data_IF_525195910217
#
_entry.id   IF_525195910217
#
_cell.length_a   1.000
_cell.length_b   1.000
_cell.length_c   1.000
_cell.angle_alpha   90.00
_cell.angle_beta   90.00
_cell.angle_gamma   90.00
#
_symmetry.space_group_name_H-M   'P 1'
#
loop_
_entity.id
_entity.type
_entity.pdbx_description
1 polymer ?
#
# COMPACT_ATOMS: atom_id res chain seq x y z
N UNK A 1 12.05 4.48 -32.00
CA UNK A 1 11.44 3.34 -31.59
C UNK A 1 11.83 3.03 -30.16
N UNK A 2 13.28 2.98 -30.23
CA UNK A 2 13.79 2.32 -29.15
C UNK A 2 13.73 2.63 -27.76
N UNK A 3 13.64 4.09 -27.95
CA UNK A 3 14.02 5.14 -26.08
C UNK A 3 12.52 5.16 -25.85
N UNK A 4 11.50 5.03 -26.80
CA UNK A 4 10.07 5.04 -26.43
C UNK A 4 9.85 3.78 -25.73
N UNK A 5 9.94 2.58 -26.86
CA UNK A 5 10.14 1.29 -25.92
C UNK A 5 10.46 1.11 -24.40
N UNK A 6 11.66 1.44 -23.86
CA UNK A 6 11.94 1.67 -23.28
C UNK A 6 11.68 2.60 -21.73
N UNK A 7 11.49 3.42 -22.34
CA UNK A 7 10.55 4.48 -21.18
C UNK A 7 9.49 3.90 -20.84
N UNK A 8 8.65 3.03 -21.75
CA UNK A 8 7.31 2.25 -20.90
C UNK A 8 7.65 0.96 -20.41
N UNK A 9 8.99 0.86 -20.90
CA UNK A 9 9.29 -0.37 -19.89
C UNK A 9 9.71 -0.15 -18.77
N UNK A 10 10.29 0.78 -18.38
CA UNK A 10 10.82 1.29 -17.02
C UNK A 10 9.62 2.13 -16.62
N UNK A 11 8.63 2.58 -16.71
CA UNK A 11 7.36 2.98 -16.10
C UNK A 11 6.56 2.09 -15.49
N UNK A 12 6.87 1.07 -16.61
CA UNK A 12 5.78 -0.33 -15.80
C UNK A 12 6.62 -0.92 -15.00
N UNK A 13 8.21 -1.33 -15.20
CA UNK A 13 8.85 -1.73 -13.91
C UNK A 13 8.73 -1.04 -12.57
N UNK A 14 8.63 0.47 -12.77
CA UNK A 14 8.51 1.34 -11.49
C UNK A 14 7.26 0.92 -11.19
N UNK A 15 5.89 1.24 -11.71
CA UNK A 15 4.91 0.81 -11.47
C UNK A 15 4.65 -0.74 -10.26
N UNK A 16 4.85 -1.64 -11.16
CA UNK A 16 5.03 -2.94 -10.33
C UNK A 16 5.75 -3.21 -9.11
N UNK A 17 6.71 -2.50 -9.26
CA UNK A 17 7.68 -2.58 -8.00
C UNK A 17 6.90 -1.16 -6.70
N UNK A 18 6.48 -0.53 -7.41
CA UNK A 18 6.05 0.68 -6.16
C UNK A 18 4.33 -0.35 -5.82
N UNK A 19 3.89 -0.72 -6.47
CA UNK A 19 2.24 -1.95 -6.31
C UNK A 19 3.15 -3.22 -5.69
N UNK A 20 4.13 -3.83 -6.08
CA UNK A 20 4.61 -4.55 -4.99
C UNK A 20 4.94 -4.57 -3.61
N UNK A 21 5.92 -3.45 -3.71
CA UNK A 21 6.33 -2.30 -2.06
C UNK A 21 4.83 -2.23 -1.61
N UNK A 22 4.22 -1.68 -1.93
CA UNK A 22 2.68 -1.29 -1.11
C UNK A 22 2.13 -2.48 -0.84
N UNK A 23 2.13 -3.67 -1.72
CA UNK A 23 1.20 -4.73 -1.33
C UNK A 23 1.85 -5.82 -0.02
N UNK A 24 3.54 -6.15 -0.13
CA UNK A 24 4.02 -6.72 0.94
C UNK A 24 3.86 -5.85 2.19
N UNK A 25 3.80 -4.53 2.06
CA UNK A 25 4.03 -3.68 3.33
C UNK A 25 2.45 -3.52 4.05
N UNK A 26 1.32 -3.42 3.16
CA UNK A 26 0.61 -3.80 4.07
C UNK A 26 -0.13 -5.31 4.14
N UNK A 27 0.38 -5.94 3.44
CA UNK A 27 0.34 -7.66 4.15
C UNK A 27 1.09 -7.79 5.16
N UNK A 28 2.06 -7.42 5.66
CA UNK A 28 3.05 -7.49 6.80
C UNK A 28 2.17 -6.52 7.85
N UNK A 29 1.74 -5.46 7.78
CA UNK A 29 0.96 -4.44 8.76
C UNK A 29 -0.04 -5.55 9.03
N UNK A 30 -1.06 -5.97 7.69
CA UNK A 30 -2.21 -6.79 8.06
C UNK A 30 -1.90 -7.84 9.06
N UNK A 31 -0.92 -8.85 9.08
CA UNK A 31 -0.62 -9.95 9.33
C UNK A 31 -0.37 -9.17 11.15
N UNK A 32 0.24 -8.44 11.55
CA UNK A 32 0.87 -7.63 12.87
C UNK A 32 -0.49 -7.14 13.33
N UNK A 33 -1.41 -6.49 13.15
CA UNK A 33 -2.59 -6.30 13.93
C UNK A 33 -3.54 -7.65 13.61
N UNK A 34 -3.80 -8.61 12.71
CA UNK A 34 -4.10 -9.63 13.01
C UNK A 34 -3.99 -10.33 14.12
N UNK A 35 -2.35 -10.62 14.63
CA UNK A 35 -1.81 -11.22 15.13
C UNK A 35 -2.72 -10.45 16.85
N UNK A 36 -2.02 -9.09 17.00
CA UNK A 36 -2.44 -8.62 17.92
C UNK A 36 -4.04 -8.40 18.47
N UNK A 37 -4.26 -8.63 17.42
CA UNK A 37 -5.89 -8.61 17.62
C UNK A 37 -6.77 -10.22 18.34
N UNK A 38 -5.86 -11.42 17.47
CA UNK A 38 -6.35 -12.83 18.15
C UNK A 38 -5.63 -13.39 19.72
N UNK A 39 -4.74 -12.31 20.31
CA UNK A 39 -4.12 -12.60 21.14
C UNK A 39 -5.22 -11.21 22.10
N UNK A 40 -5.41 -10.45 22.02
CA UNK A 40 -6.14 -9.43 22.75
C UNK A 40 -7.55 -9.15 22.35
N UNK A 41 -8.33 -10.18 21.92
CA UNK A 41 -10.12 -10.49 21.71
C UNK A 41 -10.71 -8.86 21.84
N UNK A 42 -10.20 -8.19 21.49
CA UNK A 42 -9.98 -6.56 21.57
C UNK A 42 -11.50 -6.12 20.62
N UNK A 43 -12.86 -6.21 20.52
CA UNK A 43 -13.71 -5.57 19.37
C UNK A 43 -14.53 -4.17 19.66
N UNK A 44 -13.65 -3.19 20.27
CA UNK A 44 -14.06 -1.98 19.41
C UNK A 44 -14.52 -1.60 18.12
N UNK A 45 -15.24 -1.06 18.30
CA UNK A 45 -16.22 -0.28 17.36
C UNK A 45 -15.32 0.99 16.63
N UNK A 46 -14.64 0.75 15.84
CA UNK A 46 -14.30 1.86 15.61
C UNK A 46 -14.84 2.52 14.68
N UNK A 47 -14.80 3.80 14.66
CA UNK A 47 -15.75 4.91 13.36
C UNK A 47 -14.74 4.18 12.06
N UNK A 48 -15.45 4.30 10.98
CA UNK A 48 -14.61 3.74 9.97
C UNK A 48 -14.23 5.02 8.97
N UNK A 49 -14.62 6.22 9.31
CA UNK A 49 -13.22 7.23 8.96
C UNK A 49 -12.09 7.48 9.91
N UNK A 50 -12.23 7.11 10.77
CA UNK A 50 -11.14 7.61 11.86
C UNK A 50 -10.14 5.92 11.66
N UNK A 51 -10.78 5.12 11.36
CA UNK A 51 -9.89 4.11 10.39
C UNK A 51 -9.10 4.37 9.49
N UNK A 52 -9.87 5.28 8.93
CA UNK A 52 -9.09 5.41 7.39
C UNK A 52 -8.16 6.48 7.80
N UNK A 53 -8.43 7.67 8.55
CA UNK A 53 -7.25 8.79 8.66
C UNK A 53 -5.74 7.85 9.52
N UNK A 54 -6.28 6.94 10.60
CA UNK A 54 -5.30 5.80 11.26
C UNK A 54 -4.47 5.25 10.07
N UNK A 55 -5.08 4.43 9.02
CA UNK A 55 -4.46 3.90 7.94
C UNK A 55 -3.59 5.00 7.11
N UNK A 56 -4.09 5.85 6.79
CA UNK A 56 -3.27 6.94 6.07
C UNK A 56 -2.38 7.69 6.87
N UNK A 57 -2.11 7.27 8.48
CA UNK A 57 -1.18 8.37 9.18
C UNK A 57 -0.08 7.16 8.91
N UNK A 58 -0.64 5.67 9.36
CA UNK A 58 0.15 4.72 9.54
C UNK A 58 0.70 4.41 8.23
N UNK A 59 0.64 4.75 6.61
CA UNK A 59 1.16 4.57 5.65
C UNK A 59 2.13 5.36 5.31
N UNK A 60 1.86 7.00 6.09
CA UNK A 60 2.95 7.93 6.02
C UNK A 60 4.26 7.33 6.89
N UNK A 61 3.99 6.93 8.37
CA UNK A 61 5.43 6.33 9.02
C UNK A 61 5.96 5.19 8.66
N UNK A 62 5.24 4.58 7.82
CA UNK A 62 5.99 3.62 7.03
C UNK A 62 6.45 4.14 5.96
N UNK A 63 6.17 4.88 4.95
CA UNK A 63 6.68 5.58 4.33
C UNK A 63 8.09 6.56 4.48
N UNK A 64 8.13 6.75 5.62
CA UNK A 64 9.15 7.65 6.09
C UNK A 64 9.99 6.51 6.66
N UNK A 65 9.44 5.39 7.36
CA UNK A 65 10.27 4.57 7.68
C UNK A 65 11.04 3.56 6.59
N UNK A 66 10.62 3.75 5.16
CA UNK A 66 10.70 2.77 3.71
C UNK A 66 11.94 3.95 3.23
N UNK A 67 11.79 5.09 3.71
CA UNK A 67 12.86 5.99 2.95
C UNK A 67 14.48 5.72 3.67
N UNK A 68 14.73 5.71 5.01
CA UNK A 68 15.25 4.95 5.73
C UNK A 68 16.09 3.53 5.25
N UNK A 69 15.22 2.73 4.80
CA UNK A 69 16.00 1.37 4.29
C UNK A 69 16.09 1.17 2.73
N UNK A 70 15.30 2.17 2.21
CA UNK A 70 15.79 2.49 0.48
C UNK A 70 15.80 4.01 0.04
N UNK A 71 16.77 4.75 0.32
CA UNK A 71 16.86 6.21 0.45
C UNK A 71 16.91 6.20 -1.37
N UNK A 72 17.45 5.55 -1.84
CA UNK A 72 17.45 6.00 -3.53
C UNK A 72 16.04 5.51 -4.28
N UNK A 73 15.92 5.94 -5.21
CA UNK A 73 14.83 5.50 -6.20
C UNK A 73 15.76 4.61 -7.30
N UNK A 74 15.27 3.11 -6.92
CA UNK A 74 15.56 2.11 -8.02
C UNK A 74 15.86 1.94 -9.63
N UNK A 75 14.76 3.29 -9.62
CA UNK A 75 14.07 3.18 -11.10
C UNK A 75 14.62 4.77 -11.17
N UNK A 76 15.30 5.32 -13.01
CA UNK A 76 15.89 6.67 -12.94
C UNK A 76 14.15 7.66 -13.00
N UNK A 77 14.51 8.67 -12.96
CA UNK A 77 13.19 9.45 -12.38
C UNK A 77 12.29 9.64 -14.06
N UNK A 78 11.41 8.93 -14.13
CA UNK A 78 10.54 9.03 -15.37
C UNK A 78 9.60 10.39 -15.23
N UNK A 79 9.25 11.20 -16.22
CA UNK A 79 8.61 12.06 -16.06
C UNK A 79 7.02 12.04 -15.74
N UNK A 80 6.48 10.91 -15.17
CA UNK A 80 5.23 10.12 -14.98
C UNK A 80 5.30 10.01 -13.43
N UNK A 81 6.50 10.67 -12.42
CA UNK A 81 6.40 10.62 -11.13
C UNK A 81 4.97 10.64 -10.76
N UNK A 82 4.13 11.54 -11.26
CA UNK A 82 2.79 12.00 -10.69
C UNK A 82 1.77 10.80 -10.83
N UNK A 83 2.04 9.88 -12.00
CA UNK A 83 0.77 9.61 -12.22
C UNK A 83 0.56 8.23 -11.08
N UNK A 84 2.10 7.28 -11.15
CA UNK A 84 2.32 6.15 -10.13
C UNK A 84 2.25 6.56 -8.46
N UNK A 85 2.04 7.80 -8.17
CA UNK A 85 1.01 8.19 -7.27
C UNK A 85 -0.29 7.95 -6.68
N UNK A 86 -1.17 8.00 -7.62
CA UNK A 86 -2.61 8.06 -7.66
C UNK A 86 -2.66 6.01 -8.37
N UNK A 87 -2.07 5.85 -9.20
CA UNK A 87 -2.09 4.47 -9.67
C UNK A 87 -1.62 2.95 -9.05
N UNK A 88 -0.59 3.48 -8.09
CA UNK A 88 -0.12 2.51 -7.39
C UNK A 88 -1.37 2.47 -5.87
N UNK A 89 -1.43 3.02 -5.52
CA UNK A 89 -2.26 3.08 -4.13
C UNK A 89 -3.79 2.10 -4.81
N UNK A 90 -4.52 2.88 -6.31
CA UNK A 90 -5.61 2.50 -6.56
C UNK A 90 -5.26 0.67 -6.76
N UNK A 91 -4.24 0.11 -7.82
CA UNK A 91 -4.26 -1.52 -7.95
C UNK A 91 -3.55 -1.63 -6.33
N UNK A 92 -2.69 -1.31 -5.33
CA UNK A 92 -3.36 -1.82 -4.05
C UNK A 92 -3.85 -2.15 -3.17
N UNK A 93 -5.00 -1.19 -3.48
CA UNK A 93 -6.26 -0.99 -2.74
C UNK A 93 -7.10 -1.68 -3.23
N UNK A 94 -7.09 -2.16 -4.48
CA UNK A 94 -7.88 -3.43 -5.55
C UNK A 94 -7.28 -4.44 -5.15
N UNK A 95 -6.06 -5.08 -4.89
CA UNK A 95 -5.57 -6.30 -4.80
C UNK A 95 -5.58 -6.79 -3.30
N UNK A 96 -5.70 -5.42 -2.29
CA UNK A 96 -6.17 -6.04 -0.78
C UNK A 96 -7.70 -6.05 -0.76
N UNK A 97 -8.63 -5.57 -1.21
CA UNK A 97 -9.86 -5.87 -1.50
C UNK A 97 -9.77 -7.38 -1.96
N UNK A 98 -9.38 -7.58 -3.38
CA UNK A 98 -9.48 -9.26 -3.25
C UNK A 98 -8.79 -10.03 -2.41
N UNK A 99 -7.80 -9.55 -2.08
CA UNK A 99 -6.94 -10.56 -0.27
C UNK A 99 -8.28 -10.54 0.43
N UNK A 100 -9.18 -9.61 1.04
CA UNK A 100 -9.98 -9.67 1.82
C UNK A 100 -11.30 -10.53 1.38
N UNK A 101 -11.68 -10.08 0.07
CA UNK A 101 -12.49 -11.34 -0.06
C UNK A 101 -12.17 -13.20 -0.17
N UNK A 102 -11.28 -13.54 -0.78
CA UNK A 102 -10.61 -14.57 -0.76
C UNK A 102 -10.08 -15.12 1.26
N UNK A 103 -9.68 -14.10 1.81
CA UNK A 103 -9.85 -14.50 3.44
C UNK A 103 -11.16 -14.71 4.03
N UNK A 104 -12.11 -13.84 3.77
CA UNK A 104 -13.59 -14.32 3.97
C UNK A 104 -14.01 -15.47 3.42
N UNK A 105 -13.77 -15.70 2.16
CA UNK A 105 -14.23 -17.14 1.49
C UNK A 105 -13.78 -18.45 2.42
N UNK A 106 -12.62 -18.05 2.38
CA UNK A 106 -11.89 -18.70 3.72
C UNK A 106 -12.00 -18.96 5.11
N UNK A 107 -12.61 -18.55 5.95
CA UNK A 107 -13.40 -18.22 7.20
C UNK A 107 -12.89 -17.50 7.98
N UNK A 108 -11.60 -16.69 7.36
CA UNK A 108 -10.26 -16.18 8.05
C UNK A 108 -11.23 -14.64 8.80
N UNK A 109 -10.27 -14.51 9.92
CA UNK A 109 -10.72 -13.02 10.35
C UNK A 109 -9.78 -12.12 9.28
N UNK A 110 -10.74 -11.42 8.89
CA UNK A 110 -10.02 -9.96 7.95
C UNK A 110 -9.69 -8.87 9.17
N UNK A 111 -8.84 -8.49 8.59
CA UNK A 111 -8.36 -6.95 9.16
C UNK A 111 -9.12 -5.49 8.03
N UNK A 112 -9.29 -4.74 8.77
CA UNK A 112 -9.69 -3.67 7.71
C UNK A 112 -8.77 -2.80 6.63
N UNK A 113 -7.39 -3.10 6.98
CA UNK A 113 -6.62 -2.49 5.72
C UNK A 113 -6.39 -3.59 4.35
N UNK A 114 -7.55 -4.58 4.27
CA UNK A 114 -7.66 -6.02 3.15
C UNK A 114 -9.09 -5.71 2.36
N UNK A 115 -9.52 -3.98 2.88
CA UNK A 115 -10.42 -3.54 2.37
C UNK A 115 -9.85 -2.30 1.34
N UNK A 116 -10.57 -2.03 0.14
CA UNK A 116 -10.03 -1.00 -1.19
C UNK A 116 -10.08 -0.06 0.07
N UNK A 117 -11.06 0.53 0.58
CA UNK A 117 -10.35 2.03 1.30
C UNK A 117 -9.43 2.21 1.93
N UNK A 118 -9.57 1.12 2.58
CA UNK A 118 -8.37 1.22 4.24
C UNK A 118 -6.45 1.01 3.17
N UNK A 119 -6.50 -0.14 2.65
CA UNK A 119 -5.54 -0.29 1.42
C UNK A 119 -5.16 0.81 0.99
N UNK A 120 -5.98 1.39 -0.05
CA UNK A 120 -5.77 2.49 -0.70
C UNK A 120 -5.40 3.84 0.13
N UNK A 121 -5.97 4.31 1.61
CA UNK A 121 -5.25 5.00 2.22
C UNK A 121 -4.49 5.16 2.85
N UNK A 122 -3.93 3.13 3.31
CA UNK A 122 -2.12 3.28 3.46
C UNK A 122 -1.34 3.44 2.49
N UNK A 123 -1.81 2.72 1.56
CA UNK A 123 -0.70 3.27 -0.21
C UNK A 123 -0.65 4.22 -0.43
N UNK A 124 -1.20 5.03 -0.45
CA UNK A 124 -1.65 6.57 -0.45
C UNK A 124 -0.54 7.34 0.29
N UNK A 125 -0.45 7.19 1.81
CA UNK A 125 0.35 7.47 2.74
C UNK A 125 1.31 7.90 2.42
N UNK A 126 2.00 5.69 2.16
CA UNK A 126 3.50 5.65 1.69
C UNK A 126 3.93 6.49 0.43
N UNK A 127 2.83 6.39 -0.53
CA UNK A 127 3.31 6.91 -2.08
C UNK A 127 3.57 8.63 -1.80
N UNK A 128 2.80 9.30 -0.82
CA UNK A 128 2.66 10.48 -0.26
C UNK A 128 4.19 10.67 -0.25
N UNK A 129 4.85 10.40 0.90
CA UNK A 129 6.45 10.43 1.99
C UNK A 129 7.37 10.24 0.41
N UNK A 130 7.26 8.94 -0.56
CA UNK A 130 8.12 9.11 -1.35
C UNK A 130 8.40 9.67 -2.50
N UNK A 131 6.97 10.33 -2.93
CA UNK A 131 6.50 11.23 -3.60
C UNK A 131 7.78 12.90 -3.95
N UNK A 132 7.81 13.14 -2.22
CA UNK A 132 8.43 14.01 -1.28
C UNK A 132 9.75 13.92 -1.22
N UNK A 133 10.84 13.24 -2.03
CA UNK A 133 11.89 12.99 -2.08
C UNK A 133 12.62 12.69 -3.38
#
# INVERSE_FOLDING_TARGET
>A
MDEFFLALLSAAAELLYEVFFQVVTEALVAFIVRSIRNVLKESTAINPILAAIGYLLLGIAFGIASLLLFPHPIFHPSKFRGISLLVSPVVTGLVMSQVGIVLRRKGKQTVRIESFGYGFAFAFGVAIVRLLV
#
